data_IF_102309324312
#
_entry.id   IF_102309324312
#
_cell.length_a   1.000
_cell.length_b   1.000
_cell.length_c   1.000
_cell.angle_alpha   90.00
_cell.angle_beta   90.00
_cell.angle_gamma   90.00
#
_symmetry.space_group_name_H-M   'P 1'
#
loop_
_entity.id
_entity.type
_entity.pdbx_description
1 polymer ?
#
# COMPACT_ATOMS: atom_id res chain seq x y z
N UNK A 1 5.94 1.87 -2.92
CA UNK A 1 5.22 2.56 -1.88
C UNK A 1 4.68 1.52 -0.89
N UNK A 2 4.68 0.36 -0.62
CA UNK A 2 3.65 -0.22 0.24
C UNK A 2 5.50 -0.58 1.84
N UNK A 3 6.41 -0.73 1.11
CA UNK A 3 7.41 -0.27 2.06
C UNK A 3 7.32 1.27 2.98
N UNK A 4 7.31 1.96 2.21
CA UNK A 4 7.55 3.77 2.72
C UNK A 4 6.36 3.68 3.55
N UNK A 5 4.82 3.41 2.95
CA UNK A 5 3.61 3.86 3.65
C UNK A 5 3.90 2.71 5.12
N UNK A 6 4.54 1.81 5.04
CA UNK A 6 4.35 0.84 6.10
C UNK A 6 5.57 1.63 7.25
N UNK A 7 6.41 2.06 6.87
CA UNK A 7 7.50 2.55 7.54
C UNK A 7 7.04 4.06 8.23
N UNK A 8 6.16 4.48 7.21
CA UNK A 8 5.88 5.99 7.78
C UNK A 8 4.66 5.68 9.16
N UNK A 9 3.52 4.79 8.83
CA UNK A 9 2.63 4.47 9.57
C UNK A 9 3.29 4.07 11.14
N UNK A 10 4.43 3.34 10.76
CA UNK A 10 4.92 2.89 11.87
C UNK A 10 5.60 4.06 12.88
N UNK A 11 5.93 4.69 11.99
CA UNK A 11 6.85 6.24 12.92
C UNK A 11 5.89 7.10 13.20
N UNK A 12 4.53 7.05 12.48
CA UNK A 12 3.74 8.05 13.40
C UNK A 12 2.45 7.85 14.41
N UNK A 13 2.34 6.15 13.92
CA UNK A 13 1.19 5.62 14.67
C UNK A 13 2.11 4.57 15.53
N UNK A 14 1.95 4.80 17.21
CA UNK A 14 1.99 3.44 17.96
C UNK A 14 0.82 2.11 18.12
N UNK A 15 0.85 2.25 17.26
CA UNK A 15 -0.16 1.22 16.69
C UNK A 15 0.97 -0.49 16.96
N UNK A 16 -0.35 -1.83 16.86
CA UNK A 16 0.66 -3.07 16.38
C UNK A 16 0.47 -3.21 14.94
N UNK A 17 1.53 -3.56 15.19
CA UNK A 17 2.39 -3.78 13.95
C UNK A 17 1.47 -4.31 12.39
N UNK A 18 0.83 -5.41 12.72
CA UNK A 18 -0.35 -6.04 12.00
C UNK A 18 -1.27 -5.03 12.00
N UNK A 19 -1.79 -4.22 12.66
CA UNK A 19 -2.64 -3.63 12.28
C UNK A 19 -2.13 -2.44 11.97
N UNK A 20 -1.32 -1.68 11.57
CA UNK A 20 -0.39 -0.76 10.84
C UNK A 20 -0.42 -1.12 9.18
N UNK A 21 0.05 -2.53 9.07
CA UNK A 21 0.08 -3.41 8.10
C UNK A 21 -1.86 -3.38 7.06
N UNK A 22 -2.55 -3.06 8.08
CA UNK A 22 -4.00 -3.69 7.54
C UNK A 22 -4.30 -1.95 6.79
N UNK A 23 -4.09 -1.14 8.25
CA UNK A 23 -4.65 0.20 7.60
C UNK A 23 -3.50 0.56 6.42
N UNK A 24 -2.00 0.38 6.03
CA UNK A 24 -1.31 0.56 4.90
C UNK A 24 -1.97 -0.38 3.49
N UNK A 25 -2.75 -1.68 3.85
CA UNK A 25 -2.91 -2.24 2.48
C UNK A 25 -4.33 -1.75 2.07
N UNK A 26 -4.83 -0.96 2.69
CA UNK A 26 -6.39 -0.12 2.24
C UNK A 26 -5.88 0.86 1.82
N UNK A 27 -4.88 2.01 2.08
CA UNK A 27 -4.81 3.01 1.85
C UNK A 27 -3.84 3.02 0.60
N UNK A 28 -3.04 2.07 0.31
CA UNK A 28 -1.99 1.52 -1.19
C UNK A 28 -3.77 1.16 -1.95
N UNK A 29 -4.81 0.25 -1.30
CA UNK A 29 -5.49 -0.22 -2.48
C UNK A 29 -6.48 1.28 -3.15
N UNK A 30 -6.76 2.14 -1.72
CA UNK A 30 -7.41 3.47 -2.34
C UNK A 30 -6.76 4.54 -3.20
N UNK A 31 -5.48 4.36 -3.18
CA UNK A 31 -4.53 4.97 -3.85
C UNK A 31 -4.49 4.67 -5.10
N UNK A 32 -3.92 3.30 -5.46
CA UNK A 32 -3.88 2.36 -6.61
C UNK A 32 -5.46 2.54 -7.25
N UNK A 33 -6.39 2.16 -6.72
CA UNK A 33 -7.80 1.99 -7.23
C UNK A 33 -7.91 3.71 -8.07
N UNK A 34 -8.07 4.41 -6.89
CA UNK A 34 -8.07 6.23 -7.14
C UNK A 34 -7.96 6.69 -8.50
N UNK A 35 -6.53 6.61 -8.48
CA UNK A 35 -5.78 7.26 -9.83
C UNK A 35 -6.65 6.30 -11.21
N UNK A 36 -6.57 5.01 -10.64
CA UNK A 36 -7.46 4.47 -12.28
C UNK A 36 -8.91 4.83 -12.31
N UNK A 37 -9.79 5.43 -11.31
CA UNK A 37 -10.68 6.07 -11.24
C UNK A 37 -10.58 7.42 -11.79
N UNK A 38 -10.11 7.55 -11.17
CA UNK A 38 -9.78 9.49 -11.75
C UNK A 38 -9.35 9.29 -13.58
N UNK A 39 -8.39 8.51 -13.70
CA UNK A 39 -8.01 8.25 -15.34
C UNK A 39 -9.33 8.01 -16.11
N UNK A 40 -10.21 7.07 -15.73
CA UNK A 40 -11.33 6.47 -16.49
C UNK A 40 -12.28 7.86 -16.78
N UNK A 41 -12.32 8.39 -15.48
CA UNK A 41 -12.93 9.20 -15.63
C UNK A 41 -12.80 10.82 -16.16
N UNK A 42 -11.69 11.06 -16.34
CA UNK A 42 -11.08 12.55 -16.48
C UNK A 42 -10.34 12.23 -18.00
N UNK A 43 -10.79 10.55 -18.57
CA UNK A 43 -10.07 10.56 -20.13
C UNK A 43 -8.46 10.68 -20.01
N UNK A 44 -7.86 11.05 -18.79
CA UNK A 44 -6.29 11.78 -18.84
C UNK A 44 -5.91 10.49 -18.12
N UNK A 45 -4.93 9.89 -18.85
CA UNK A 45 -4.02 8.84 -19.13
C UNK A 45 -4.69 7.56 -19.23
N UNK A 46 -4.19 6.14 -19.12
CA UNK A 46 -4.81 4.52 -19.81
C UNK A 46 -5.45 3.99 -18.64
N UNK A 47 -6.60 4.26 -18.24
CA UNK A 47 -7.09 3.43 -17.39
C UNK A 47 -6.56 1.30 -17.82
N UNK A 48 -6.46 0.91 -17.10
CA UNK A 48 -5.50 0.00 -16.67
C UNK A 48 -5.92 -0.58 -15.69
N UNK A 49 -7.14 -1.44 -15.14
CA UNK A 49 -7.14 -1.89 -13.17
C UNK A 49 -5.64 -2.89 -13.46
N UNK A 50 -5.31 -3.59 -14.24
CA UNK A 50 -4.14 -4.59 -14.08
C UNK A 50 -2.99 -3.17 -13.08
N UNK A 51 -3.14 -2.33 -13.79
CA UNK A 51 -1.66 -1.24 -13.23
C UNK A 51 -1.94 -1.21 -12.07
N UNK A 52 -3.69 -1.16 -11.13
CA UNK A 52 -3.79 -0.70 -9.92
C UNK A 52 -3.50 -1.98 -8.90
N UNK A 53 -4.16 -2.94 -9.74
CA UNK A 53 -3.38 -4.61 -9.03
C UNK A 53 -2.64 -4.89 -8.55
N UNK A 54 -0.93 -4.85 -10.16
CA UNK A 54 0.34 -4.67 -10.16
C UNK A 54 0.70 -3.99 -8.56
N UNK A 55 0.25 -3.10 -8.83
CA UNK A 55 0.79 -1.96 -7.84
C UNK A 55 0.28 -2.25 -6.24
N UNK A 56 -1.05 -2.50 -6.02
CA UNK A 56 -1.42 -3.16 -4.24
C UNK A 56 -0.76 -4.60 -4.44
N UNK A 57 -0.68 -5.22 -5.47
CA UNK A 57 0.49 -6.33 -4.79
C UNK A 57 1.61 -6.84 -4.80
N UNK A 58 2.46 -5.18 -5.22
CA UNK A 58 3.77 -4.88 -5.34
C UNK A 58 3.58 -4.31 -3.84
N UNK A 59 3.13 -3.77 -3.43
CA UNK A 59 2.79 -2.96 -2.02
C UNK A 59 2.34 -4.26 -1.26
N UNK A 60 1.67 -4.77 -1.19
CA UNK A 60 1.40 -5.91 -0.32
C UNK A 60 2.88 -6.64 0.13
N UNK A 61 3.56 -7.61 -0.91
CA UNK A 61 4.97 -7.79 -0.68
C UNK A 61 5.88 -6.70 0.16
N UNK A 62 5.69 -5.38 -0.18
CA UNK A 62 6.65 -4.50 0.31
C UNK A 62 6.25 -4.44 1.96
N UNK A 63 4.85 -4.36 2.69
CA UNK A 63 4.09 -4.75 3.92
C UNK A 63 4.79 -5.60 4.30
N UNK A 64 4.70 -6.86 4.00
CA UNK A 64 5.01 -8.02 4.07
C UNK A 64 6.88 -8.19 4.48
N UNK A 65 7.38 -7.88 3.51
CA UNK A 65 8.83 -7.64 3.89
C UNK A 65 9.42 -7.14 5.15
N UNK A 66 8.74 -5.83 5.45
CA UNK A 66 8.65 -5.27 6.69
C UNK A 66 8.12 -5.64 7.96
N UNK A 67 7.21 -6.57 7.84
CA UNK A 67 6.83 -7.11 9.28
C UNK A 67 7.84 -8.32 9.44
N UNK A 68 8.31 -9.18 8.11
CA UNK A 68 9.19 -10.11 8.34
C UNK A 68 10.43 -9.42 9.12
N UNK A 69 10.71 -7.91 8.66
CA UNK A 69 12.05 -8.04 9.19
C UNK A 69 11.97 -7.34 10.91
N UNK A 70 10.48 -6.45 11.13
CA UNK A 70 10.09 -6.40 12.41
C UNK A 70 10.22 -7.56 13.59
N UNK A 71 9.66 -8.68 12.91
CA UNK A 71 9.61 -10.07 13.86
C UNK A 71 10.67 -10.42 14.27
N UNK A 72 12.16 -10.20 13.20
CA UNK A 72 13.45 -10.53 13.42
C UNK A 72 14.26 -9.56 14.60
N UNK A 73 13.45 -8.81 14.34
CA UNK A 73 14.05 -7.29 15.32
C UNK A 73 13.76 -7.61 17.18
N UNK A 74 12.32 -8.12 17.07
CA UNK A 74 12.32 -8.47 18.61
C UNK A 74 12.51 -10.05 18.84
#
# INVERSE_FOLDING_TARGET
MGIILQLLAMYYFSLAAATTAVLVFFMVALISYGFELISLVTKKGKYDLYDAVASTAGATLGIVFILILQYYKR
#
